data_IF_651423080837
#
_entry.id   IF_651423080837
#
_cell.length_a   1.000
_cell.length_b   1.000
_cell.length_c   1.000
_cell.angle_alpha   90.00
_cell.angle_beta   90.00
_cell.angle_gamma   90.00
#
_symmetry.space_group_name_H-M   'P 1'
#
loop_
_entity.id
_entity.type
_entity.pdbx_description
1 polymer ?
#
# COMPACT_ATOMS: atom_id res chain seq x y z
N UNK A 1 22.33 -12.04 -1.51
CA UNK A 1 21.27 -11.77 -1.25
C UNK A 1 20.75 -9.73 -1.43
N UNK A 2 19.42 -10.34 -1.87
CA UNK A 2 19.00 -8.38 -1.88
C UNK A 2 18.46 -8.27 -0.87
N UNK A 3 19.14 -7.39 -0.25
CA UNK A 3 18.63 -6.93 1.70
C UNK A 3 18.45 -4.94 1.24
N UNK A 4 16.62 -5.58 1.18
CA UNK A 4 16.08 -4.38 1.27
C UNK A 4 14.55 -4.64 1.08
N UNK A 5 13.86 -3.26 1.48
CA UNK A 5 12.04 -3.70 1.03
C UNK A 5 12.41 -2.70 -0.33
N UNK A 6 12.14 -3.62 -1.68
CA UNK A 6 11.70 -3.10 -3.05
C UNK A 6 11.57 -1.72 -3.54
N UNK A 7 10.46 -1.39 -2.44
CA UNK A 7 10.51 0.24 -3.01
C UNK A 7 11.62 1.35 -2.40
N UNK A 8 12.15 0.92 -1.46
CA UNK A 8 13.08 1.50 -0.83
C UNK A 8 13.96 2.51 -1.49
N UNK A 9 14.57 1.46 -2.94
CA UNK A 9 15.86 1.77 -3.75
C UNK A 9 14.75 2.59 -4.75
N UNK A 10 14.05 2.48 -5.39
CA UNK A 10 13.09 3.11 -6.07
C UNK A 10 12.78 4.81 -5.84
N UNK A 11 12.84 4.98 -4.10
CA UNK A 11 12.95 6.06 -3.44
C UNK A 11 14.17 6.93 -3.77
N UNK A 12 15.51 6.27 -3.61
CA UNK A 12 16.62 6.69 -3.64
C UNK A 12 17.09 7.11 -4.88
N UNK A 13 16.26 5.99 -6.24
CA UNK A 13 16.56 6.23 -7.55
C UNK A 13 15.80 7.73 -8.35
N UNK A 14 14.28 7.89 -7.28
CA UNK A 14 14.00 8.88 -8.15
C UNK A 14 14.15 10.30 -6.90
N UNK A 15 14.78 10.10 -5.77
CA UNK A 15 15.71 11.18 -4.77
C UNK A 15 16.94 11.87 -6.23
N UNK A 16 17.65 10.66 -6.54
CA UNK A 16 19.43 10.87 -7.29
C UNK A 16 18.72 11.70 -8.74
N UNK A 17 17.54 11.08 -9.35
CA UNK A 17 17.03 11.50 -10.39
C UNK A 17 16.64 12.99 -10.19
N UNK A 18 16.00 13.41 -9.26
CA UNK A 18 15.73 14.66 -9.23
C UNK A 18 17.10 15.36 -9.05
N UNK A 19 17.76 15.23 -8.06
CA UNK A 19 19.05 15.81 -7.70
C UNK A 19 20.26 15.87 -9.23
N UNK A 20 20.00 15.27 -10.12
CA UNK A 20 20.42 15.24 -11.11
C UNK A 20 19.85 16.00 -12.13
N UNK A 21 18.98 16.18 -11.81
CA UNK A 21 18.18 17.45 -13.05
C UNK A 21 17.48 16.72 -14.31
N UNK A 22 17.01 15.43 -13.38
CA UNK A 22 16.61 14.45 -14.70
C UNK A 22 14.67 14.49 -14.51
N UNK A 23 14.56 15.00 -15.68
CA UNK A 23 12.99 15.66 -15.65
C UNK A 23 11.86 14.05 -15.91
N UNK A 24 10.86 14.19 -15.54
CA UNK A 24 9.38 13.30 -15.83
C UNK A 24 10.04 11.94 -15.31
N UNK A 25 10.60 11.58 -14.31
CA UNK A 25 11.20 10.52 -13.92
C UNK A 25 9.64 10.30 -12.34
N UNK A 26 8.90 9.07 -12.41
CA UNK A 26 7.99 9.07 -11.57
C UNK A 26 7.65 7.81 -11.13
N UNK A 27 7.49 7.59 -9.94
CA UNK A 27 7.53 6.08 -9.12
C UNK A 27 5.99 5.70 -9.40
N UNK A 28 5.95 4.38 -10.16
CA UNK A 28 4.58 3.91 -10.85
C UNK A 28 3.81 2.37 -9.74
N UNK A 29 2.80 2.11 -9.18
CA UNK A 29 2.84 1.13 -7.94
C UNK A 29 2.03 0.23 -8.56
N UNK A 30 2.81 -1.09 -9.06
CA UNK A 30 2.58 -2.33 -9.78
C UNK A 30 2.36 -3.12 -8.81
N UNK A 31 0.66 -3.85 -8.45
CA UNK A 31 0.66 -5.46 -7.81
C UNK A 31 2.13 -6.19 -7.67
N UNK A 32 2.46 -6.14 -6.60
CA UNK A 32 3.77 -6.83 -6.47
C UNK A 32 5.11 -6.38 -6.60
N UNK A 33 5.23 -4.84 -7.26
CA UNK A 33 6.61 -4.53 -7.51
C UNK A 33 5.89 -3.26 -7.63
N UNK A 34 7.22 -2.42 -7.61
CA UNK A 34 7.69 -1.29 -7.43
C UNK A 34 8.15 -0.34 -8.91
N UNK A 35 7.56 0.08 -9.76
CA UNK A 35 8.24 0.35 -10.93
C UNK A 35 8.92 2.23 -10.95
N UNK A 36 9.64 2.34 -11.69
CA UNK A 36 9.94 3.72 -12.13
C UNK A 36 9.76 4.14 -13.74
N UNK A 37 8.92 4.87 -13.98
CA UNK A 37 8.96 5.27 -15.63
C UNK A 37 9.81 6.96 -15.54
N UNK A 38 9.97 6.44 -16.91
CA UNK A 38 10.69 8.06 -17.32
C UNK A 38 9.85 8.12 -18.59
N UNK A 39 9.04 9.23 -18.55
CA UNK A 39 8.72 9.63 -19.48
C UNK A 39 8.85 10.97 -20.53
N UNK A 40 9.90 11.27 -20.89
CA UNK A 40 10.44 12.67 -21.57
C UNK A 40 9.22 13.03 -22.83
N UNK A 41 9.40 14.12 -22.94
CA UNK A 41 7.83 14.97 -23.76
C UNK A 41 8.97 14.42 -25.66
N UNK A 42 8.33 13.78 -26.49
CA UNK A 42 8.56 13.78 -27.45
C UNK A 42 9.40 12.26 -27.72
N UNK A 43 9.38 11.29 -26.79
CA UNK A 43 9.98 10.07 -26.38
C UNK A 43 8.98 9.22 -25.61
N UNK A 44 9.18 7.84 -26.13
CA UNK A 44 8.28 7.36 -25.76
C UNK A 44 8.51 6.69 -24.33
N UNK A 45 7.41 6.44 -23.11
CA UNK A 45 8.07 5.90 -21.84
C UNK A 45 8.87 4.99 -21.77
N UNK A 46 9.11 4.70 -20.62
CA UNK A 46 10.15 3.29 -20.18
C UNK A 46 9.73 3.07 -19.28
N UNK A 47 9.40 2.13 -18.47
CA UNK A 47 9.52 1.36 -17.72
C UNK A 47 10.62 0.79 -16.60
N UNK A 48 11.28 1.05 -15.60
CA UNK A 48 12.61 0.51 -15.00
C UNK A 48 12.07 -0.11 -13.88
N UNK A 49 12.42 -1.58 -13.87
CA UNK A 49 12.58 -2.14 -12.24
C UNK A 49 13.79 -1.94 -11.77
N UNK A 50 13.66 -1.03 -10.80
CA UNK A 50 14.62 -0.58 -10.02
C UNK A 50 15.43 -1.60 -8.87
N UNK A 51 14.86 -2.57 -8.65
CA UNK A 51 15.20 -3.71 -7.71
C UNK A 51 15.52 -4.82 -8.59
N UNK A 52 14.99 -5.20 -9.58
CA UNK A 52 15.69 -5.93 -10.29
C UNK A 52 16.95 -5.27 -11.60
N UNK A 53 17.89 -4.96 -10.50
CA UNK A 53 19.00 -4.10 -11.26
C UNK A 53 18.44 -3.07 -12.51
N UNK A 54 17.66 -1.94 -12.47
CA UNK A 54 17.74 -1.25 -13.15
C UNK A 54 17.21 -1.51 -14.56
N UNK A 55 16.93 -2.50 -14.61
CA UNK A 55 16.61 -3.47 -16.15
C UNK A 55 15.20 -2.16 -16.48
N UNK A 56 15.38 -2.38 -17.78
CA UNK A 56 14.51 -1.88 -19.20
C UNK A 56 13.21 -2.71 -18.70
N UNK A 57 11.94 -3.02 -18.61
CA UNK A 57 10.65 -3.61 -18.50
C UNK A 57 9.53 -3.10 -19.77
N UNK A 58 9.22 -3.91 -20.54
CA UNK A 58 7.71 -3.36 -21.31
C UNK A 58 6.67 -3.50 -20.48
N UNK A 59 5.62 -2.88 -21.04
CA UNK A 59 4.60 -3.15 -20.56
C UNK A 59 3.71 -4.36 -20.45
N UNK A 60 3.90 -5.18 -21.81
CA UNK A 60 3.89 -6.87 -21.30
C UNK A 60 4.00 -7.27 -20.35
N UNK A 61 5.32 -7.18 -20.35
CA UNK A 61 6.25 -7.99 -18.65
C UNK A 61 5.71 -7.38 -17.64
N UNK A 62 5.18 -6.14 -17.66
CA UNK A 62 4.35 -5.43 -16.24
C UNK A 62 3.49 -5.87 -15.81
N UNK A 63 2.89 -6.05 -17.07
CA UNK A 63 1.23 -6.68 -16.89
C UNK A 63 0.96 -7.82 -16.68
N UNK A 64 2.11 -8.96 -16.87
CA UNK A 64 2.56 -10.28 -16.81
C UNK A 64 2.13 -10.28 -14.88
N UNK A 65 3.61 -9.68 -14.75
CA UNK A 65 3.91 -9.69 -13.18
C UNK A 65 2.47 -9.11 -12.45
N UNK A 66 1.94 -8.06 -12.64
CA UNK A 66 0.91 -7.57 -11.81
C UNK A 66 -0.43 -7.93 -12.35
N UNK A 67 -0.69 -8.69 -13.24
CA UNK A 67 -1.65 -9.69 -12.81
C UNK A 67 -2.19 -11.12 -12.28
N UNK A 68 -0.36 -11.36 -12.72
CA UNK A 68 0.10 -12.60 -11.56
C UNK A 68 -0.25 -12.24 -10.24
N UNK A 69 0.35 -11.22 -9.66
CA UNK A 69 0.53 -10.65 -7.83
C UNK A 69 -1.23 -10.15 -7.64
N UNK A 70 -1.78 -9.74 -8.45
CA UNK A 70 -3.46 -9.26 -8.43
C UNK A 70 -4.35 -10.20 -8.21
N UNK A 71 -4.02 -11.39 -9.33
CA UNK A 71 -5.11 -12.33 -9.64
C UNK A 71 -6.47 -12.13 -10.53
N UNK A 72 -5.87 -10.95 -11.16
CA UNK A 72 -6.82 -10.17 -12.09
C UNK A 72 -5.83 -9.52 -13.00
N UNK A 73 -7.00 -9.41 -14.20
CA UNK A 73 -6.16 -8.66 -15.39
C UNK A 73 -5.19 -6.75 -14.89
N UNK A 74 -4.04 -6.97 -15.25
CA UNK A 74 -3.22 -5.87 -15.07
C UNK A 74 -3.39 -4.86 -16.20
N UNK A 75 -3.21 -3.54 -16.32
CA UNK A 75 -3.49 -3.21 -17.17
C UNK A 75 -2.30 -1.54 -17.32
N UNK A 76 -0.36 -1.91 -17.05
CA UNK A 76 0.31 -1.24 -16.43
C UNK A 76 0.30 0.31 -17.17
N UNK A 77 -0.19 -0.08 -18.38
CA UNK A 77 0.11 1.82 -19.38
C UNK A 77 -1.31 2.72 -18.88
N UNK A 78 -2.27 2.47 -17.97
CA UNK A 78 -2.99 2.97 -17.19
C UNK A 78 -2.65 3.53 -15.96
N UNK A 79 -1.57 2.55 -15.49
CA UNK A 79 -1.06 3.37 -14.17
C UNK A 79 -0.30 4.32 -13.98
N UNK A 80 -1.45 5.26 -12.64
CA UNK A 80 -0.72 6.34 -12.57
C UNK A 80 0.24 6.39 -12.11
N UNK A 81 1.24 7.71 -11.87
CA UNK A 81 2.01 7.99 -10.51
C UNK A 81 1.68 8.19 -9.07
N UNK A 82 2.35 7.51 -8.44
CA UNK A 82 2.25 7.44 -7.27
C UNK A 82 2.57 9.02 -6.48
N UNK A 83 1.92 9.14 -6.01
CA UNK A 83 1.74 10.93 -4.78
C UNK A 83 3.10 10.57 -3.89
N UNK A 84 3.74 11.09 -3.32
CA UNK A 84 4.56 11.14 -2.12
C UNK A 84 4.05 10.51 -1.16
N UNK A 85 3.01 11.01 -0.58
CA UNK A 85 1.98 10.27 0.47
C UNK A 85 1.86 8.97 -0.34
N UNK A 86 0.98 8.06 -0.79
CA UNK A 86 1.22 6.98 -1.25
C UNK A 86 2.09 6.42 -1.22
N UNK A 87 3.49 7.20 -1.66
CA UNK A 87 4.80 6.19 -1.92
C UNK A 87 5.32 6.24 -0.26
N UNK A 88 4.87 6.89 0.73
CA UNK A 88 4.66 6.70 2.19
C UNK A 88 4.18 5.72 2.70
N UNK A 89 2.62 5.37 2.10
CA UNK A 89 1.66 4.34 2.57
C UNK A 89 2.35 3.29 2.52
N UNK A 90 2.73 3.34 1.39
CA UNK A 90 3.18 1.54 0.71
C UNK A 90 4.37 1.37 1.57
N UNK A 91 5.34 2.43 1.82
CA UNK A 91 6.55 1.54 2.46
C UNK A 91 5.83 1.58 4.19
N UNK A 92 5.13 1.93 4.65
CA UNK A 92 4.81 1.98 5.83
C UNK A 92 3.91 0.78 5.84
N UNK A 93 3.06 0.31 5.03
CA UNK A 93 2.44 -1.00 5.05
C UNK A 93 3.34 -2.03 4.86
N UNK A 94 4.63 -2.11 3.95
CA UNK A 94 5.66 -3.05 3.98
C UNK A 94 6.32 -3.29 4.93
N UNK A 95 6.67 -2.22 5.63
CA UNK A 95 7.21 -2.15 7.12
C UNK A 95 6.07 -2.71 7.83
N UNK A 96 4.94 -2.45 8.08
CA UNK A 96 3.95 -3.24 8.98
C UNK A 96 3.92 -4.99 8.70
N UNK A 97 3.64 -4.50 7.07
CA UNK A 97 3.79 -6.76 6.70
C UNK A 97 4.65 -7.14 7.04
N UNK A 98 5.90 -6.37 7.13
CA UNK A 98 7.17 -7.33 7.43
C UNK A 98 7.55 -7.50 9.03
N UNK A 99 6.97 -6.56 9.97
CA UNK A 99 7.00 -6.78 11.49
C UNK A 99 5.67 -7.77 11.75
N UNK A 100 4.37 -7.75 11.08
CA UNK A 100 3.63 -8.71 11.71
C UNK A 100 3.95 -10.05 11.48
N UNK A 101 4.76 -10.49 10.35
CA UNK A 101 5.14 -12.03 10.40
C UNK A 101 6.14 -12.02 10.88
N UNK A 102 7.63 -10.96 11.35
CA UNK A 102 8.55 -11.77 12.18
C UNK A 102 8.37 -11.53 13.72
N UNK A 103 7.60 -10.48 14.07
CA UNK A 103 7.20 -10.36 15.74
C UNK A 103 5.74 -9.92 16.30
N UNK A 104 4.37 -10.20 14.89
CA UNK A 104 3.31 -10.56 15.41
C UNK A 104 2.51 -9.06 15.34
N UNK A 105 1.25 -9.32 15.52
CA UNK A 105 0.22 -8.66 15.34
C UNK A 105 0.58 -7.47 16.32
N UNK A 106 0.82 -7.20 17.90
CA UNK A 106 0.70 -6.39 18.63
C UNK A 106 2.07 -5.62 18.67
N UNK A 107 3.40 -6.22 17.87
CA UNK A 107 4.79 -5.26 17.24
C UNK A 107 4.33 -4.68 16.05
N UNK A 108 3.35 -5.07 15.44
CA UNK A 108 2.92 -4.16 13.48
C UNK A 108 2.24 -2.95 14.20
N UNK A 109 1.31 -2.86 15.71
CA UNK A 109 0.29 -1.97 15.39
C UNK A 109 0.99 -0.21 15.34
N UNK A 110 2.09 -0.09 15.77
CA UNK A 110 2.81 1.12 15.54
C UNK A 110 2.87 1.66 14.32
N UNK A 111 2.73 0.99 13.11
CA UNK A 111 2.23 0.96 11.86
C UNK A 111 1.07 1.52 11.22
N UNK A 112 0.03 0.77 11.88
CA UNK A 112 -1.38 0.98 11.56
C UNK A 112 -1.07 1.88 12.22
N UNK A 113 -1.27 2.27 13.34
CA UNK A 113 -1.62 3.71 13.88
C UNK A 113 -0.76 5.17 13.05
N UNK A 114 0.00 4.71 12.50
CA UNK A 114 0.95 5.96 11.26
C UNK A 114 0.01 5.81 10.27
N UNK A 115 -0.02 4.86 9.66
CA UNK A 115 -1.53 4.71 8.82
C UNK A 115 -2.17 5.03 8.34
N UNK A 116 -3.14 5.17 9.41
CA UNK A 116 -4.52 5.93 10.18
C UNK A 116 -4.12 7.11 10.10
N UNK A 117 -3.32 7.90 10.43
CA UNK A 117 -3.07 9.34 10.59
C UNK A 117 -2.27 9.74 9.12
N UNK A 118 -1.63 9.17 7.89
CA UNK A 118 -1.34 9.69 7.16
C UNK A 118 -2.23 9.16 5.78
N UNK A 119 -3.23 8.28 5.77
CA UNK A 119 -3.74 7.77 4.63
C UNK A 119 -4.85 9.26 3.59
N UNK A 120 -4.92 9.93 4.57
CA UNK A 120 -5.74 11.67 4.08
C UNK A 120 -7.08 11.81 3.63
N UNK A 121 -7.24 10.72 2.52
CA UNK A 121 -8.63 10.63 2.42
C UNK A 121 -9.55 9.53 2.88
N UNK A 122 -10.91 9.56 2.96
CA UNK A 122 -11.85 9.31 3.98
C UNK A 122 -11.64 7.43 3.40
N UNK A 123 -12.00 7.13 2.22
CA UNK A 123 -11.56 5.78 1.66
C UNK A 123 -10.41 5.11 1.72
N UNK A 124 -9.01 6.16 1.90
CA UNK A 124 -8.05 4.99 2.28
C UNK A 124 -7.89 4.81 3.52
N UNK A 125 -8.27 5.89 4.82
CA UNK A 125 -8.57 5.46 6.16
C UNK A 125 -8.99 4.78 6.58
N UNK A 126 -10.27 4.68 6.11
CA UNK A 126 -11.53 3.37 6.17
C UNK A 126 -10.18 2.46 6.24
N UNK A 127 -9.94 2.63 4.63
CA UNK A 127 -9.09 0.37 4.65
C UNK A 127 -8.17 0.50 5.65
N UNK A 128 -7.08 1.47 5.88
CA UNK A 128 -6.13 1.35 7.12
C UNK A 128 -7.05 1.05 8.58
N UNK A 129 -8.25 1.66 9.16
CA UNK A 129 -9.17 1.55 10.28
C UNK A 129 -9.48 -0.26 10.24
N UNK A 130 -10.05 -0.67 9.13
CA UNK A 130 -10.21 -2.51 8.59
C UNK A 130 -9.35 -3.11 8.91
N UNK A 131 -7.86 -2.52 8.64
CA UNK A 131 -6.52 -3.76 8.87
C UNK A 131 -6.19 -3.35 10.05
N UNK A 132 -6.22 -2.10 11.49
CA UNK A 132 -5.88 -1.71 12.37
C UNK A 132 -6.82 -2.76 13.15
N UNK A 133 -8.20 -2.92 13.07
CA UNK A 133 -9.01 -3.19 13.73
C UNK A 133 -8.88 -4.71 14.18
N UNK A 134 -8.44 -5.90 12.74
CA UNK A 134 -8.04 -6.70 12.42
C UNK A 134 -6.77 -7.16 13.32
N UNK A 135 -5.62 -6.17 13.38
CA UNK A 135 -4.46 -6.52 13.98
C UNK A 135 -4.73 -6.25 15.89
N UNK A 136 -5.69 -5.30 16.29
CA UNK A 136 -5.80 -4.93 17.56
C UNK A 136 -6.91 -6.52 18.09
N UNK A 137 -8.19 -6.49 17.06
CA UNK A 137 -8.59 -8.15 17.64
C UNK A 137 -7.47 -9.29 17.73
N UNK A 138 -6.75 -9.28 17.15
CA UNK A 138 -5.51 -10.44 16.83
C UNK A 138 -4.73 -9.87 18.21
N UNK A 139 -4.69 -8.97 18.79
CA UNK A 139 -4.10 -8.61 20.00
C UNK A 139 -4.60 -8.74 20.94
N UNK A 140 -5.88 -8.85 21.47
CA UNK A 140 -6.59 -8.95 22.61
C UNK A 140 -7.29 -7.70 22.92
N UNK A 141 -7.43 -6.50 22.26
CA UNK A 141 -7.97 -5.21 21.85
C UNK A 141 -9.40 -5.22 21.15
N UNK A 142 -10.05 -6.06 21.94
CA UNK A 142 -11.41 -6.32 21.24
C UNK A 142 -12.18 -4.75 21.14
N UNK A 143 -11.66 -3.56 21.85
CA UNK A 143 -12.51 -2.22 22.37
C UNK A 143 -11.97 -1.18 20.92
N UNK A 144 -11.18 -1.38 21.06
CA UNK A 144 -10.39 -0.42 19.58
C UNK A 144 -10.23 -1.15 18.65
N UNK A 145 -10.69 -2.44 18.26
CA UNK A 145 -11.28 -2.91 16.95
C UNK A 145 -12.41 -2.79 16.56
N UNK A 146 -13.57 -2.30 17.96
CA UNK A 146 -14.75 -2.08 17.80
C UNK A 146 -14.46 -0.39 17.32
N UNK A 147 -13.69 0.41 18.21
CA UNK A 147 -13.56 1.72 17.48
C UNK A 147 -13.54 2.25 15.90
N UNK A 148 -12.82 1.24 15.95
CA UNK A 148 -11.74 1.71 14.18
C UNK A 148 -13.53 1.25 13.31
N UNK A 149 -14.08 0.12 13.48
CA UNK A 149 -15.37 -0.51 12.86
C UNK A 149 -15.91 0.69 13.16
N UNK A 150 -17.14 1.38 14.29
CA UNK A 150 -17.85 1.67 14.43
C UNK A 150 -17.90 3.17 13.86
N UNK A 151 -16.20 4.15 13.89
CA UNK A 151 -16.12 5.10 12.85
C UNK A 151 -16.30 5.29 11.20
N UNK A 152 -15.79 3.83 11.07
CA UNK A 152 -16.52 3.54 9.29
C UNK A 152 -18.22 3.40 9.34
N UNK A 153 -18.52 2.84 10.12
CA UNK A 153 -20.53 2.85 10.30
C UNK A 153 -20.69 4.04 10.62
N UNK A 154 -20.08 5.16 10.83
CA UNK A 154 -20.46 6.48 11.47
C UNK A 154 -20.43 7.48 10.06
N UNK A 155 -19.28 7.46 9.64
CA UNK A 155 -18.71 8.30 8.53
C UNK A 155 -19.60 7.26 7.05
N UNK A 156 -19.75 6.67 6.99
CA UNK A 156 -19.97 5.59 5.60
C UNK A 156 -18.97 6.12 4.53
N UNK A 157 -17.65 6.17 4.46
CA UNK A 157 -16.79 6.25 3.50
C UNK A 157 -17.17 5.77 1.88
N UNK A 158 -17.07 6.22 1.02
CA UNK A 158 -16.95 5.67 -0.34
C UNK A 158 -16.83 4.67 -0.62
N UNK A 159 -17.50 3.25 -1.02
CA UNK A 159 -17.23 2.21 -1.68
C UNK A 159 -16.89 1.11 -0.46
N UNK A 160 -17.32 1.44 0.74
CA UNK A 160 -17.33 0.74 1.51
C UNK A 160 -18.89 -0.11 2.53
N UNK A 161 -19.19 -1.45 2.27
CA UNK A 161 -20.51 -1.33 2.94
C UNK A 161 -20.52 -1.77 4.22
N UNK A 162 -21.62 -0.24 4.73
CA UNK A 162 -21.10 -0.34 5.87
C UNK A 162 -22.65 -1.77 6.56
N UNK A 163 -22.80 -2.51 6.52
CA UNK A 163 -23.97 -3.27 6.83
C UNK A 163 -22.84 -4.59 6.99
N UNK A 164 -22.28 -4.65 6.11
CA UNK A 164 -20.96 -5.40 6.35
C UNK A 164 -20.18 -5.16 7.39
N UNK A 165 -19.85 -4.36 7.83
CA UNK A 165 -18.52 -3.88 8.79
C UNK A 165 -19.44 -3.48 9.84
N UNK A 166 -20.66 -3.42 10.01
CA UNK A 166 -21.64 -3.45 11.06
C UNK A 166 -21.76 -5.60 11.64
N UNK A 167 -21.95 -5.56 10.76
CA UNK A 167 -22.12 -7.43 11.11
C UNK A 167 -20.41 -7.88 11.69
N UNK A 168 -19.30 -7.16 11.12
CA UNK A 168 -17.92 -7.00 12.36
C UNK A 168 -18.35 -7.28 13.26
N UNK A 169 -18.17 -5.98 13.69
CA UNK A 169 -18.76 -5.38 14.76
C UNK A 169 -19.41 -6.50 16.21
N UNK A 170 -20.77 -6.95 15.59
CA UNK A 170 -21.16 -7.90 15.93
C UNK A 170 -20.29 -9.62 16.39
N UNK A 171 -19.73 -9.79 15.23
CA UNK A 171 -18.78 -11.22 15.79
C UNK A 171 -18.01 -10.86 16.94
N UNK A 172 -16.70 -9.57 16.95
CA UNK A 172 -16.30 -9.05 17.67
C UNK A 172 -16.68 -9.43 19.34
N UNK A 173 -18.32 -9.24 19.15
CA UNK A 173 -18.76 -9.16 20.53
C UNK A 173 -18.99 -10.96 21.43
N UNK A 174 -18.79 -12.02 20.07
CA UNK A 174 -19.13 -13.07 20.39
C UNK A 174 -17.72 -14.18 20.44
N UNK A 175 -16.66 -13.38 20.02
CA UNK A 175 -15.50 -14.38 20.33
C UNK A 175 -15.09 -13.64 22.09
N UNK A 176 -15.69 -12.58 22.83
CA UNK A 176 -14.87 -12.56 23.96
C UNK A 176 -15.78 -13.58 24.98
N UNK A 177 -17.06 -13.95 24.34
CA UNK A 177 -17.82 -14.82 26.01
C UNK A 177 -17.34 -16.14 25.71
#
# INVERSE_FOLDING_TARGET
>A
DREGLPITLSFVFLAVAERAGVANVSGVPLPGHFLVKHAPPGSNERLIDVFNGGRYITHSEADEIGSSAAGLPVRSEFLRPATKREMIVRLVTNLQSFTEREEGAAASLRFADLLVAIAGEPRAEAAQRIDRARLRSRSGDAAGAREDLSWIVEHAPPGFDVEQVAEMINRLGQAGR
#
